data_IF_977385500861
#
_entry.id   IF_977385500861
#
_cell.length_a   1.000
_cell.length_b   1.000
_cell.length_c   1.000
_cell.angle_alpha   90.00
_cell.angle_beta   90.00
_cell.angle_gamma   90.00
#
_symmetry.space_group_name_H-M   'P 1'
#
loop_
_entity.id
_entity.type
_entity.pdbx_description
1 polymer ?
#
# COMPACT_ATOMS: atom_id res chain seq x y z
N UNK A 1 68.90 13.32 -0.86
CA UNK A 1 69.14 12.20 -1.52
C UNK A 1 67.63 12.03 -1.75
N UNK A 2 66.71 12.31 -2.85
CA UNK A 2 65.70 11.85 -3.01
C UNK A 2 65.19 10.66 -3.94
N UNK A 3 64.84 9.69 -2.99
CA UNK A 3 65.13 8.39 -3.62
C UNK A 3 63.84 8.51 -4.82
N UNK A 4 64.18 8.13 -6.28
CA UNK A 4 63.19 7.91 -7.14
C UNK A 4 62.75 6.85 -7.59
N UNK A 5 61.19 7.31 -7.09
CA UNK A 5 60.19 6.06 -6.95
C UNK A 5 59.99 5.45 -8.43
N UNK A 6 60.25 3.74 -8.07
CA UNK A 6 60.25 3.17 -9.56
C UNK A 6 59.02 3.17 -10.11
N UNK A 7 59.35 3.12 -11.59
CA UNK A 7 57.96 3.28 -12.59
C UNK A 7 57.13 2.19 -12.19
N UNK A 8 57.39 1.26 -11.36
CA UNK A 8 56.14 0.37 -11.03
C UNK A 8 55.38 0.91 -9.43
N UNK A 9 55.99 1.65 -8.58
CA UNK A 9 55.55 2.19 -7.71
C UNK A 9 54.98 3.69 -8.11
N UNK A 10 55.11 4.44 -9.45
CA UNK A 10 54.23 5.48 -9.60
C UNK A 10 53.03 4.75 -10.35
N UNK A 11 53.06 3.83 -11.20
CA UNK A 11 52.03 3.01 -11.48
C UNK A 11 50.95 2.35 -10.15
N UNK A 12 51.21 1.79 -9.34
CA UNK A 12 50.98 1.46 -8.34
C UNK A 12 49.68 2.39 -7.83
N UNK A 13 50.37 3.97 -7.27
CA UNK A 13 50.20 5.22 -6.95
C UNK A 13 48.73 5.75 -7.67
N UNK A 14 49.18 5.66 -9.25
CA UNK A 14 47.91 6.34 -10.25
C UNK A 14 46.94 5.25 -9.93
N UNK A 15 47.00 3.76 -10.17
CA UNK A 15 45.77 2.66 -9.76
C UNK A 15 45.22 3.11 -8.69
N UNK A 16 45.71 3.22 -7.49
CA UNK A 16 45.14 3.27 -6.19
C UNK A 16 44.22 5.07 -6.06
N UNK A 17 44.60 6.01 -6.79
CA UNK A 17 44.01 7.25 -7.13
C UNK A 17 43.02 6.87 -7.79
N UNK A 18 42.44 6.34 -8.95
CA UNK A 18 41.75 6.03 -10.06
C UNK A 18 41.01 4.89 -9.22
N UNK A 19 41.06 3.87 -8.42
CA UNK A 19 40.04 2.84 -7.67
C UNK A 19 39.41 4.04 -6.35
N UNK A 20 40.60 4.95 -5.70
CA UNK A 20 39.84 6.00 -4.98
C UNK A 20 38.62 7.14 -5.56
N UNK A 21 39.18 7.52 -6.56
CA UNK A 21 38.24 8.47 -7.71
C UNK A 21 36.75 7.45 -7.98
N UNK A 22 37.19 6.45 -8.35
CA UNK A 22 35.69 5.62 -9.07
C UNK A 22 35.00 4.77 -7.57
N UNK A 23 35.35 4.41 -6.17
CA UNK A 23 34.79 4.59 -5.38
C UNK A 23 34.15 5.69 -4.74
N UNK A 24 34.79 6.99 -4.67
CA UNK A 24 33.96 8.16 -4.60
C UNK A 24 32.98 8.26 -5.23
N UNK A 25 33.47 8.41 -6.58
CA UNK A 25 32.30 8.40 -7.72
C UNK A 25 30.85 7.73 -7.26
N UNK A 26 31.27 6.29 -7.48
CA UNK A 26 30.33 5.77 -7.15
C UNK A 26 29.66 5.64 -5.73
N UNK A 27 30.35 6.06 -4.72
CA UNK A 27 29.56 6.78 -3.79
C UNK A 27 28.46 7.87 -3.65
N UNK A 28 29.15 8.33 -4.46
CA UNK A 28 28.68 9.87 -4.50
C UNK A 28 27.17 9.76 -5.80
N UNK A 29 27.24 9.02 -6.41
CA UNK A 29 26.22 8.85 -7.57
C UNK A 29 25.20 7.55 -6.73
N UNK A 30 25.44 6.65 -6.02
CA UNK A 30 24.66 5.98 -5.11
C UNK A 30 24.23 6.54 -4.36
N UNK A 31 24.45 7.66 -3.76
CA UNK A 31 23.75 8.02 -2.29
C UNK A 31 23.20 9.40 -2.89
N UNK A 32 23.54 10.03 -4.20
CA UNK A 32 22.95 11.41 -4.28
C UNK A 32 21.50 10.74 -4.70
N UNK A 33 20.71 10.12 -4.96
CA UNK A 33 19.69 9.74 -5.15
C UNK A 33 18.86 9.26 -3.71
N UNK A 34 19.35 8.82 -2.58
CA UNK A 34 19.34 8.57 -1.14
C UNK A 34 19.01 9.98 -0.47
N UNK A 35 20.50 11.04 -0.26
CA UNK A 35 20.46 12.33 0.02
C UNK A 35 19.23 13.28 -0.83
N UNK A 36 19.03 13.03 -1.89
CA UNK A 36 18.33 13.91 -2.91
C UNK A 36 16.62 13.35 -2.33
N UNK A 37 16.43 12.52 -1.79
CA UNK A 37 14.87 11.95 -1.00
C UNK A 37 14.67 12.55 0.21
N UNK A 38 16.00 12.49 0.84
CA UNK A 38 15.60 13.02 2.44
C UNK A 38 15.97 14.85 2.25
N UNK A 39 16.54 15.27 1.40
CA UNK A 39 16.76 16.93 1.32
C UNK A 39 15.07 17.50 0.93
N UNK A 40 14.54 17.01 -0.17
CA UNK A 40 13.58 17.10 -0.63
C UNK A 40 12.31 17.05 0.42
N UNK A 41 12.33 15.81 1.46
CA UNK A 41 11.33 15.78 2.53
C UNK A 41 11.81 17.30 3.32
N UNK A 42 12.62 17.07 4.04
CA UNK A 42 13.20 18.19 5.05
C UNK A 42 12.77 19.38 4.61
N UNK A 43 13.02 19.94 3.26
CA UNK A 43 12.48 20.90 2.92
C UNK A 43 10.86 20.86 2.33
N UNK A 44 10.35 20.02 2.48
CA UNK A 44 8.59 20.13 2.11
C UNK A 44 8.20 20.36 4.02
N UNK A 45 8.79 19.81 4.64
CA UNK A 45 8.48 19.80 6.27
C UNK A 45 8.91 21.28 6.65
N UNK A 46 10.31 21.95 6.25
CA UNK A 46 10.36 23.05 6.15
C UNK A 46 9.24 24.03 6.30
N UNK A 47 8.93 24.17 5.07
CA UNK A 47 7.98 25.21 4.36
C UNK A 47 6.80 24.60 4.58
N UNK A 48 6.44 23.98 5.60
CA UNK A 48 5.39 23.98 6.44
C UNK A 48 4.50 25.11 7.34
N UNK A 49 5.81 25.70 7.77
CA UNK A 49 6.20 26.64 8.73
C UNK A 49 6.03 25.96 11.00
N UNK A 50 6.34 26.55 11.51
CA UNK A 50 6.49 25.71 12.93
C UNK A 50 5.41 25.40 13.59
N UNK A 51 4.49 25.84 13.08
CA UNK A 51 2.83 25.56 13.89
C UNK A 51 2.76 23.82 14.10
N UNK A 52 3.68 23.12 13.68
CA UNK A 52 3.85 21.41 13.49
C UNK A 52 4.46 20.99 14.99
N UNK A 53 5.49 22.21 15.29
CA UNK A 53 7.04 21.21 15.93
C UNK A 53 6.90 20.67 17.62
N UNK A 54 5.85 21.20 18.12
CA UNK A 54 5.48 20.78 19.68
C UNK A 54 4.68 19.68 19.71
N UNK A 55 3.65 19.82 18.73
CA UNK A 55 2.73 18.41 19.20
C UNK A 55 2.94 17.63 18.32
N UNK A 56 3.39 17.84 17.39
CA UNK A 56 4.11 16.82 16.82
C UNK A 56 5.24 16.10 17.24
N UNK A 57 6.50 16.16 17.57
CA UNK A 57 7.33 15.98 18.66
C UNK A 57 7.33 14.36 19.20
N UNK A 58 6.36 13.96 19.70
CA UNK A 58 5.83 12.87 21.02
C UNK A 58 5.48 11.72 19.83
N UNK A 59 4.56 12.21 18.59
CA UNK A 59 4.03 11.68 17.51
C UNK A 59 5.09 11.31 16.51
N UNK A 60 6.07 11.88 16.61
CA UNK A 60 7.58 11.49 15.49
C UNK A 60 7.99 10.55 16.20
N UNK A 61 8.43 10.51 17.54
CA UNK A 61 9.21 9.79 18.10
C UNK A 61 8.63 8.35 18.19
N UNK A 62 7.10 7.98 18.59
CA UNK A 62 6.03 7.42 18.66
C UNK A 62 6.60 6.44 17.13
N UNK A 63 6.64 7.08 15.90
CA UNK A 63 6.56 6.64 14.57
C UNK A 63 8.00 5.85 14.44
N UNK A 64 8.99 6.57 15.25
CA UNK A 64 10.53 6.31 14.56
C UNK A 64 10.32 5.08 15.89
N UNK A 65 10.02 4.93 16.89
CA UNK A 65 10.23 4.06 18.02
C UNK A 65 9.50 2.92 17.24
N UNK A 66 8.05 2.93 16.82
CA UNK A 66 7.28 1.56 16.08
C UNK A 66 7.78 1.26 15.19
N UNK A 67 8.75 2.13 14.64
CA UNK A 67 9.65 1.41 13.32
C UNK A 67 11.09 0.75 13.55
N UNK A 68 11.33 1.06 14.66
CA UNK A 68 12.20 0.35 15.14
C UNK A 68 12.29 -0.92 15.61
N UNK A 69 11.37 -0.79 16.72
CA UNK A 69 10.38 -2.17 16.90
C UNK A 69 9.88 -3.17 16.06
N UNK A 70 9.42 -2.79 14.50
CA UNK A 70 9.41 -3.45 13.50
C UNK A 70 10.28 -4.62 12.84
N UNK A 71 11.09 -3.62 12.59
CA UNK A 71 12.60 -4.14 12.43
C UNK A 71 13.21 -4.96 13.41
N UNK A 72 13.11 -4.26 14.41
CA UNK A 72 13.92 -5.86 15.22
C UNK A 72 13.20 -7.02 15.71
N UNK A 73 11.87 -7.04 15.95
CA UNK A 73 10.58 -7.91 15.42
C UNK A 73 11.02 -8.53 13.71
N UNK A 74 11.61 -8.59 12.83
CA UNK A 74 11.35 -8.73 11.62
C UNK A 74 13.04 -9.33 11.36
N UNK A 75 13.93 -9.11 12.59
CA UNK A 75 15.66 -9.32 12.52
C UNK A 75 15.37 -10.85 13.13
N UNK A 76 14.24 -11.13 14.12
CA UNK A 76 14.28 -12.10 15.35
C UNK A 76 14.67 -13.68 14.41
N UNK A 77 15.59 -14.56 14.99
CA UNK A 77 15.54 -16.04 13.96
C UNK A 77 14.51 -16.68 13.88
N UNK A 78 13.38 -16.55 14.55
CA UNK A 78 11.93 -17.52 14.15
C UNK A 78 11.11 -16.78 13.07
N UNK A 79 11.18 -15.07 12.08
CA UNK A 79 11.32 -14.42 10.88
C UNK A 79 12.22 -14.40 10.46
N UNK A 80 13.18 -15.11 10.40
CA UNK A 80 14.62 -14.20 9.94
C UNK A 80 14.34 -15.34 8.61
N UNK A 81 14.38 -15.05 7.13
CA UNK A 81 14.37 -15.29 6.12
C UNK A 81 15.10 -15.15 4.88
N UNK A 82 16.01 -15.61 4.28
CA UNK A 82 16.94 -16.21 3.15
C UNK A 82 16.44 -14.06 2.15
N UNK A 83 15.30 -13.84 1.79
CA UNK A 83 14.85 -12.83 1.42
C UNK A 83 13.78 -11.58 2.78
N UNK A 84 14.27 -10.28 2.24
CA UNK A 84 13.92 -9.28 2.93
C UNK A 84 12.67 -9.10 2.98
N UNK A 85 11.77 -9.20 4.66
CA UNK A 85 10.63 -9.38 4.51
C UNK A 85 9.48 -7.63 3.64
N UNK A 86 8.95 -7.94 2.78
CA UNK A 86 8.60 -6.38 1.58
C UNK A 86 7.71 -5.51 2.92
N UNK A 87 7.75 -4.57 2.22
CA UNK A 87 6.76 -3.37 3.43
C UNK A 87 5.68 -2.77 2.63
N UNK A 88 4.30 -3.00 3.10
CA UNK A 88 3.65 -2.65 2.32
C UNK A 88 2.38 -1.34 2.93
N UNK A 89 2.31 -0.21 2.55
CA UNK A 89 1.74 1.06 3.31
C UNK A 89 0.25 0.64 2.72
N UNK A 90 -0.86 0.85 3.88
CA UNK A 90 -2.57 0.61 3.82
C UNK A 90 -3.09 1.72 4.25
N UNK A 91 -3.92 2.10 3.14
CA UNK A 91 -4.53 3.46 3.27
C UNK A 91 -6.00 3.13 3.17
N UNK A 92 -7.10 3.34 3.50
CA UNK A 92 -8.24 3.08 3.51
C UNK A 92 -9.50 4.57 4.59
N UNK A 93 -10.54 4.52 4.32
CA UNK A 93 -11.12 5.33 5.45
C UNK A 93 -11.42 4.62 6.75
N UNK A 94 -12.33 4.99 7.53
CA UNK A 94 -12.65 3.81 8.93
C UNK A 94 -14.27 3.03 8.42
N UNK A 95 -14.83 3.04 6.99
CA UNK A 95 -15.32 2.02 6.76
C UNK A 95 -14.05 0.83 5.98
N UNK A 96 -13.38 1.46 5.35
CA UNK A 96 -12.62 0.19 4.75
C UNK A 96 -12.19 -1.17 6.01
N UNK A 97 -12.21 -0.40 7.37
CA UNK A 97 -11.79 -1.66 8.63
C UNK A 97 -10.15 -1.87 7.83
N UNK A 98 -9.51 -1.40 8.48
CA UNK A 98 -7.99 -1.86 7.77
C UNK A 98 -7.58 -2.54 8.81
N UNK A 99 -8.01 -2.78 10.54
CA UNK A 99 -7.38 -3.31 11.31
C UNK A 99 -8.17 -4.83 11.23
N UNK A 100 -9.51 -4.81 10.80
CA UNK A 100 -10.00 -6.05 10.41
C UNK A 100 -9.29 -6.59 9.22
N UNK A 101 -9.47 -5.99 8.61
CA UNK A 101 -8.57 -7.17 7.63
C UNK A 101 -7.14 -7.24 7.50
N UNK A 102 -6.08 -6.69 8.40
CA UNK A 102 -5.29 -7.02 8.57
C UNK A 102 -5.25 -7.95 10.03
N UNK A 103 -6.07 -8.12 10.53
CA UNK A 103 -6.53 -9.07 11.72
C UNK A 103 -6.75 -10.12 11.16
N UNK A 104 -7.81 -10.45 10.25
CA UNK A 104 -8.35 -11.07 9.51
C UNK A 104 -6.95 -11.84 8.65
N UNK A 105 -6.04 -11.22 7.74
CA UNK A 105 -4.58 -11.91 7.49
C UNK A 105 -3.79 -12.68 8.17
N UNK A 106 -4.62 -12.71 10.33
CA UNK A 106 -2.73 -13.15 11.10
C UNK A 106 -2.13 -12.29 11.42
N UNK A 107 -2.18 -10.79 11.30
CA UNK A 107 -1.09 -9.88 11.06
C UNK A 107 -1.30 -9.70 12.70
N UNK A 108 -0.11 -9.37 13.57
CA UNK A 108 0.35 -9.14 14.72
C UNK A 108 0.12 -7.67 14.39
N UNK A 109 -0.45 -6.85 15.85
CA UNK A 109 0.12 -5.59 15.50
C UNK A 109 0.93 -5.57 16.71
N UNK A 110 1.98 -4.62 16.22
CA UNK A 110 2.88 -3.94 16.91
C UNK A 110 2.85 -3.29 18.22
N UNK A 111 2.40 -3.28 19.25
CA UNK A 111 2.22 -2.18 20.48
C UNK A 111 3.53 -1.32 20.85
N UNK A 112 3.61 -0.07 20.39
CA UNK A 112 4.83 0.46 21.19
C UNK A 112 4.46 0.20 22.68
N UNK A 113 5.73 -0.10 23.88
CA UNK A 113 5.78 -0.13 24.93
C UNK A 113 6.04 1.12 25.20
N UNK A 114 4.95 1.94 26.58
CA UNK A 114 4.84 3.30 27.00
C UNK A 114 4.65 4.13 26.07
N UNK A 115 3.71 4.39 25.24
CA UNK A 115 3.20 5.35 24.61
C UNK A 115 1.70 5.93 25.82
N UNK A 116 1.76 6.94 25.81
CA UNK A 116 0.34 7.77 26.69
C UNK A 116 -0.79 7.46 25.86
N UNK A 117 -1.67 6.78 26.87
CA UNK A 117 -2.42 5.91 25.88
C UNK A 117 -3.85 7.06 25.30
N UNK A 118 -3.86 8.33 25.17
CA UNK A 118 -4.71 9.04 24.76
C UNK A 118 -4.56 9.75 23.54
N UNK A 119 -3.51 9.47 22.69
CA UNK A 119 -3.23 9.58 21.24
C UNK A 119 -2.53 8.65 20.30
N UNK A 120 -3.97 7.93 19.61
CA UNK A 120 -4.46 6.75 18.70
C UNK A 120 -2.89 6.94 18.26
N UNK A 121 -1.80 6.32 17.15
CA UNK A 121 -1.08 6.65 16.32
C UNK A 121 -1.14 6.79 14.72
N UNK A 122 -0.47 7.67 14.59
CA UNK A 122 -0.84 8.02 13.25
C UNK A 122 -0.46 6.56 12.11
N UNK A 123 0.63 6.10 12.14
CA UNK A 123 1.13 4.44 11.77
C UNK A 123 1.07 3.79 12.47
N UNK A 124 0.15 2.50 12.21
CA UNK A 124 0.15 1.82 13.16
C UNK A 124 1.64 0.49 12.74
N UNK A 125 1.83 -0.68 12.93
CA UNK A 125 2.85 -1.97 12.26
C UNK A 125 1.99 -2.95 12.44
N UNK A 126 2.51 -3.30 11.56
CA UNK A 126 1.40 -5.28 11.43
C UNK A 126 2.26 -6.06 10.85
N UNK A 127 2.38 -7.34 11.80
CA UNK A 127 3.62 -8.42 10.94
C UNK A 127 2.74 -9.72 10.76
N UNK A 128 2.97 -9.94 9.94
CA UNK A 128 2.03 -11.48 9.21
C UNK A 128 3.21 -12.53 8.73
N UNK A 129 4.32 -12.47 8.83
CA UNK A 129 5.20 -13.29 8.40
C UNK A 129 5.73 -13.59 7.15
N UNK A 130 4.71 -12.66 5.98
CA UNK A 130 5.47 -12.59 5.39
C UNK A 130 5.63 -11.10 4.39
N UNK A 131 4.83 -10.38 4.92
CA UNK A 131 5.24 -8.88 5.09
C UNK A 131 4.81 -8.17 6.16
N UNK A 132 5.57 -6.61 6.24
CA UNK A 132 5.35 -5.46 7.14
C UNK A 132 4.27 -4.86 6.56
N UNK A 133 2.75 -4.70 6.91
CA UNK A 133 1.92 -3.80 6.32
C UNK A 133 2.28 -2.60 7.70
N UNK A 134 1.85 -1.40 7.01
CA UNK A 134 2.01 -0.08 7.71
C UNK A 134 0.36 0.30 7.51
N UNK A 135 -0.12 -0.02 8.50
CA UNK A 135 -1.90 0.88 8.10
C UNK A 135 -1.41 2.24 8.96
N UNK A 136 -2.40 3.03 7.92
CA UNK A 136 -2.22 4.66 7.79
C UNK A 136 -3.78 5.02 8.60
N UNK A 137 -3.56 6.00 9.58
CA UNK A 137 -4.67 6.05 10.41
C UNK A 137 -5.96 7.14 9.56
N UNK A 138 -7.21 6.34 9.68
CA UNK A 138 -8.53 6.85 8.66
C UNK A 138 -8.16 8.57 8.51
N UNK A 139 -8.03 9.27 9.71
CA UNK A 139 -8.03 10.57 9.34
C UNK A 139 -6.78 11.26 8.50
N UNK A 140 -5.96 10.21 8.01
CA UNK A 140 -5.04 11.06 6.72
C UNK A 140 -5.71 11.16 5.45
N UNK A 141 -7.35 10.07 5.03
CA UNK A 141 -7.96 10.62 4.15
C UNK A 141 -9.45 11.09 4.33
N UNK A 142 -9.09 11.34 5.32
CA UNK A 142 -10.71 12.02 5.63
C UNK A 142 -10.33 13.47 5.19
N UNK A 143 -11.70 14.37 4.93
CA UNK A 143 -11.74 15.95 4.69
C UNK A 143 -10.94 16.47 5.40
N UNK A 144 -10.61 15.95 6.85
CA UNK A 144 -9.93 16.90 7.85
C UNK A 144 -7.99 16.55 7.24
N UNK A 145 -7.41 16.17 6.18
CA UNK A 145 -6.70 15.46 6.24
C UNK A 145 -5.38 16.33 5.50
N UNK A 146 -6.20 17.45 5.08
CA UNK A 146 -5.48 18.56 4.35
C UNK A 146 -4.96 19.69 5.88
N UNK A 147 -5.43 19.35 6.73
CA UNK A 147 -5.36 20.20 8.44
C UNK A 147 -3.47 19.77 8.26
N UNK A 148 -2.60 21.08 8.86
CA UNK A 148 -1.45 21.30 8.91
C UNK A 148 -0.89 19.95 9.84
N UNK A 149 -1.65 20.29 10.53
CA UNK A 149 -0.98 19.01 11.52
C UNK A 149 -1.02 17.54 10.94
N UNK A 150 -2.08 17.12 10.45
CA UNK A 150 -2.32 15.68 9.73
C UNK A 150 -1.11 15.14 8.55
N UNK A 151 -1.13 16.67 7.91
CA UNK A 151 -0.09 17.20 7.11
C UNK A 151 1.03 16.58 7.09
N UNK A 152 1.81 17.34 7.99
CA UNK A 152 2.81 17.97 8.71
C UNK A 152 3.43 16.00 9.13
N UNK A 153 2.84 15.28 10.35
CA UNK A 153 3.13 13.83 10.56
C UNK A 153 2.96 13.16 9.64
N UNK A 154 2.27 12.99 8.14
CA UNK A 154 2.48 12.47 6.67
C UNK A 154 3.87 12.56 6.47
N UNK A 155 4.38 13.77 6.18
CA UNK A 155 5.85 13.82 5.83
C UNK A 155 6.86 13.70 6.69
N UNK A 156 6.41 13.91 8.13
CA UNK A 156 7.78 13.23 9.27
C UNK A 156 7.57 11.61 9.31
N UNK A 157 6.58 10.74 8.75
CA UNK A 157 6.19 9.61 8.93
C UNK A 157 7.01 8.87 7.60
N UNK A 158 7.06 9.60 6.30
CA UNK A 158 7.70 9.31 5.08
C UNK A 158 9.31 9.52 5.04
N UNK A 159 9.33 10.78 5.98
CA UNK A 159 10.88 11.02 6.14
C UNK A 159 11.48 9.90 7.01
N UNK A 160 11.15 9.77 8.30
CA UNK A 160 11.56 8.22 9.10
C UNK A 160 11.68 6.95 8.47
N UNK A 161 11.02 6.62 7.57
CA UNK A 161 10.42 5.44 6.68
C UNK A 161 12.27 5.87 5.87
N UNK A 162 11.96 7.09 5.23
CA UNK A 162 13.28 6.92 4.11
C UNK A 162 14.67 7.05 4.75
N UNK A 163 14.82 7.63 5.85
CA UNK A 163 15.74 7.66 6.87
C UNK A 163 16.38 6.55 7.38
N UNK A 164 14.86 5.68 7.95
CA UNK A 164 15.78 3.94 7.96
C UNK A 164 15.62 2.89 6.71
N UNK A 165 15.02 3.22 6.14
CA UNK A 165 15.48 2.07 4.64
C UNK A 165 15.60 2.90 3.65
N UNK A 166 17.17 2.70 3.17
CA UNK A 166 17.82 3.41 2.12
C UNK A 166 17.90 2.88 1.03
N UNK A 167 17.31 1.74 0.47
CA UNK A 167 16.86 1.00 -0.72
C UNK A 167 15.46 1.00 -1.16
N UNK A 168 14.82 0.47 -0.40
CA UNK A 168 13.29 0.25 -0.86
C UNK A 168 12.59 0.47 0.33
N UNK A 169 11.84 1.85 1.20
CA UNK A 169 11.47 2.60 2.10
C UNK A 169 10.07 1.67 2.01
N UNK A 170 9.51 1.21 1.06
CA UNK A 170 8.21 0.86 0.56
C UNK A 170 8.67 -0.51 -0.94
N UNK A 171 7.43 -1.49 -0.11
CA UNK A 171 7.49 -2.41 -1.59
C UNK A 171 6.16 -2.53 -2.49
N UNK A 172 5.13 -1.95 -2.00
CA UNK A 172 3.91 -0.92 -2.57
C UNK A 172 2.74 -0.47 -1.91
N UNK A 173 2.01 -0.38 -2.14
CA UNK A 173 0.63 0.70 -1.85
C UNK A 173 -0.71 -0.13 -1.76
N UNK A 174 -1.33 -0.94 -0.38
CA UNK A 174 -2.89 -1.17 -0.55
C UNK A 174 -4.02 -0.23 -0.50
N UNK A 175 -4.55 0.08 -1.32
CA UNK A 175 -6.24 1.24 -1.50
C UNK A 175 -6.75 0.15 -0.95
N UNK A 176 -7.61 0.47 0.35
CA UNK A 176 -8.82 -0.32 0.48
C UNK A 176 -9.90 0.58 0.35
N UNK A 177 -10.73 0.28 -0.15
CA UNK A 177 -12.26 0.76 0.07
C UNK A 177 -13.46 -0.38 0.62
N UNK A 178 -14.53 0.38 1.55
CA UNK A 178 -15.55 -1.06 1.91
C UNK A 178 -16.04 -0.91 0.71
N UNK A 179 -16.76 -2.59 0.93
CA UNK A 179 -18.02 -2.79 0.11
C UNK A 179 -19.23 -1.90 0.11
N UNK A 180 -19.47 -1.55 1.36
CA UNK A 180 -20.26 -1.16 1.84
C UNK A 180 -20.85 0.43 1.77
N UNK A 181 -19.61 0.88 1.83
CA UNK A 181 -19.66 2.17 0.74
C UNK A 181 -20.08 2.84 -0.48
N UNK A 182 -18.84 1.43 -1.26
CA UNK A 182 -19.41 0.95 -2.50
C UNK A 182 -20.75 0.85 -2.76
N UNK A 183 -21.46 -0.04 -1.93
CA UNK A 183 -23.09 -0.17 -1.94
C UNK A 183 -23.69 0.98 -1.68
N UNK A 184 -23.63 2.00 -1.22
CA UNK A 184 -23.98 3.09 -0.77
C UNK A 184 -24.06 4.39 -1.43
N UNK A 185 -22.91 4.00 -2.23
CA UNK A 185 -22.69 5.03 -2.94
C UNK A 185 -23.27 5.83 -4.31
N UNK A 186 -23.96 6.86 -4.02
CA UNK A 186 -24.48 7.77 -5.01
C UNK A 186 -23.53 7.91 -6.27
N UNK A 187 -23.81 8.42 -7.67
CA UNK A 187 -23.09 8.86 -8.61
C UNK A 187 -22.22 10.07 -8.17
N UNK A 188 -20.83 9.99 -8.11
CA UNK A 188 -19.59 10.74 -7.55
C UNK A 188 -19.49 10.99 -6.42
N UNK A 189 -19.67 10.12 -4.86
CA UNK A 189 -19.58 10.05 -3.69
C UNK A 189 -18.60 9.62 -3.44
N UNK A 190 -18.22 8.36 -4.37
CA UNK A 190 -16.69 8.00 -4.01
C UNK A 190 -15.43 8.41 -4.71
N UNK A 191 -15.86 9.59 -5.65
CA UNK A 191 -14.86 10.70 -6.07
C UNK A 191 -13.62 11.50 -5.09
N UNK A 192 -14.32 11.74 -4.68
CA UNK A 192 -13.46 13.04 -3.09
C UNK A 192 -12.54 12.04 -2.39
N UNK A 193 -13.05 10.54 -1.94
CA UNK A 193 -12.58 10.14 -1.08
C UNK A 193 -11.31 9.42 -1.90
N UNK A 194 -11.66 9.07 -3.15
CA UNK A 194 -10.26 8.42 -4.08
C UNK A 194 -9.67 9.35 -4.75
N UNK A 195 -9.73 11.02 -4.77
CA UNK A 195 -8.84 11.89 -4.80
C UNK A 195 -8.16 11.95 -3.95
N UNK A 196 -8.64 11.97 -2.61
CA UNK A 196 -7.80 12.51 -1.28
C UNK A 196 -6.81 10.93 -1.21
N UNK A 197 -7.10 9.84 -1.63
CA UNK A 197 -5.87 8.54 -1.59
C UNK A 197 -4.92 8.70 -2.29
N UNK A 198 -5.39 9.06 -3.93
CA UNK A 198 -4.65 9.16 -4.92
C UNK A 198 -3.64 10.24 -4.29
N UNK A 199 -3.77 11.62 -3.90
CA UNK A 199 -2.73 12.49 -3.42
C UNK A 199 -2.03 12.40 -2.59
N UNK A 200 -2.16 11.10 -1.50
CA UNK A 200 -1.21 10.37 -0.70
C UNK A 200 -0.44 9.26 -1.45
N UNK A 201 -0.99 8.96 -3.19
CA UNK A 201 -0.21 7.66 -3.49
C UNK A 201 0.82 8.41 -3.97
N UNK A 202 0.38 9.37 -5.17
CA UNK A 202 1.31 10.27 -5.72
C UNK A 202 2.44 11.07 -4.60
N UNK A 203 1.86 11.47 -3.78
CA UNK A 203 2.75 12.03 -2.77
C UNK A 203 3.88 10.87 -2.26
N UNK A 204 3.12 10.06 -2.10
CA UNK A 204 4.74 8.82 -1.52
C UNK A 204 5.53 9.05 -2.40
N UNK A 205 4.76 8.16 -3.39
CA UNK A 205 5.83 8.24 -4.92
C UNK A 205 6.90 9.11 -5.38
N UNK A 206 6.57 10.68 -5.58
CA UNK A 206 7.40 11.42 -5.37
C UNK A 206 8.24 11.76 -4.41
N UNK A 207 7.68 11.69 -2.82
CA UNK A 207 8.27 11.97 -1.64
C UNK A 207 9.57 10.97 -1.31
N UNK A 208 9.30 9.58 -2.02
CA UNK A 208 10.12 8.48 -1.71
C UNK A 208 10.88 8.27 -3.22
N UNK A 209 10.41 9.15 -4.31
CA UNK A 209 10.75 9.08 -5.30
C UNK A 209 11.15 7.21 -5.81
N UNK A 210 10.04 6.79 -5.83
CA UNK A 210 9.73 5.79 -5.73
C UNK A 210 8.11 5.45 -7.19
N UNK A 211 8.46 4.23 -8.10
CA UNK A 211 7.15 4.37 -8.80
C UNK A 211 6.60 3.14 -8.04
N UNK A 212 5.88 3.09 -7.31
CA UNK A 212 5.30 1.39 -6.19
C UNK A 212 4.10 1.05 -6.70
N UNK A 213 3.83 -0.08 -6.49
CA UNK A 213 2.54 -1.24 -7.55
C UNK A 213 1.72 -0.60 -6.63
N UNK A 214 0.49 -0.50 -6.92
CA UNK A 214 -0.78 -0.32 -6.09
C UNK A 214 -1.68 -1.45 -6.46
N UNK A 215 -2.20 -1.45 -5.15
CA UNK A 215 -3.76 -2.78 -5.03
C UNK A 215 -4.60 -1.40 -4.82
N UNK A 216 -5.85 -1.84 -5.52
CA UNK A 216 -7.30 -1.75 -5.29
C UNK A 216 -7.70 -2.99 -4.35
N UNK A 217 -7.80 -3.15 -3.20
CA UNK A 217 -8.66 -3.76 -2.28
C UNK A 217 -10.42 -3.59 -1.48
N UNK A 218 -11.21 -4.25 -2.17
CA UNK A 218 -12.33 -3.85 -1.71
C UNK A 218 -12.81 -4.77 -0.08
N UNK A 219 -12.49 -4.42 1.17
CA UNK A 219 -12.97 -4.61 2.21
C UNK A 219 -14.56 -4.81 2.94
N UNK A 220 -14.60 -5.15 3.70
CA UNK A 220 -16.06 -5.66 4.34
C UNK A 220 -17.26 -6.28 3.72
N UNK A 221 -16.42 -7.35 3.02
CA UNK A 221 -17.66 -8.28 2.23
C UNK A 221 -18.71 -8.95 3.35
N UNK A 222 -18.06 -9.20 4.79
CA UNK A 222 -19.02 -9.57 5.38
C UNK A 222 -20.33 -8.97 5.83
N UNK A 223 -20.16 -7.64 5.41
CA UNK A 223 -20.91 -6.27 5.72
C UNK A 223 -22.04 -6.63 4.03
N UNK A 224 -22.36 -7.70 3.55
CA UNK A 224 -23.00 -7.47 2.18
C UNK A 224 -24.07 -8.78 2.73
N UNK A 225 -24.94 -8.41 2.30
CA UNK A 225 -26.33 -9.04 2.32
C UNK A 225 -26.25 -10.91 1.89
N UNK A 226 -26.63 -11.43 2.60
CA UNK A 226 -26.24 -13.32 2.48
C UNK A 226 -24.52 -13.64 2.13
N UNK A 227 -23.68 -12.91 2.64
CA UNK A 227 -22.58 -13.29 2.82
C UNK A 227 -22.57 -14.65 4.26
N UNK A 228 -23.17 -14.40 4.95
CA UNK A 228 -23.09 -15.47 6.03
C UNK A 228 -23.08 -17.16 5.60
N UNK A 229 -24.02 -16.92 4.43
CA UNK A 229 -24.66 -17.97 4.12
C UNK A 229 -23.60 -18.21 3.14
N UNK A 230 -23.27 -17.78 2.05
CA UNK A 230 -22.22 -17.80 0.92
C UNK A 230 -21.12 -18.68 1.96
N UNK A 231 -20.66 -18.07 3.18
CA UNK A 231 -19.18 -18.27 3.44
C UNK A 231 -19.28 -19.56 3.99
N UNK A 232 -20.73 -20.16 4.77
CA UNK A 232 -20.61 -21.62 5.20
C UNK A 232 -21.20 -22.33 4.12
N UNK A 233 -21.13 -21.96 2.68
CA UNK A 233 -21.90 -22.82 1.94
C UNK A 233 -20.16 -23.72 1.15
N UNK A 234 -19.39 -22.23 1.78
CA UNK A 234 -17.90 -22.40 0.53
C UNK A 234 -16.97 -23.76 2.04
N UNK A 235 -15.75 -24.39 1.10
CA UNK A 235 -15.21 -25.03 2.28
C UNK A 235 -13.43 -23.89 2.69
N UNK A 236 -12.77 -24.13 3.63
CA UNK A 236 -11.98 -23.61 4.02
C UNK A 236 -11.25 -23.12 2.78
N UNK A 237 -10.84 -23.98 1.86
CA UNK A 237 -9.50 -24.05 0.64
C UNK A 237 -10.06 -23.20 0.01
N UNK A 238 -11.26 -22.79 -0.21
CA UNK A 238 -11.82 -21.52 -0.72
C UNK A 238 -12.15 -20.49 -0.50
N UNK A 239 -12.35 -20.52 0.86
CA UNK A 239 -12.46 -19.13 1.86
C UNK A 239 -10.62 -18.57 1.86
N UNK A 240 -9.36 -19.53 2.12
CA UNK A 240 -7.66 -18.96 2.11
C UNK A 240 -7.61 -18.31 0.42
N UNK A 241 -8.44 -18.82 -0.68
CA UNK A 241 -7.75 -18.44 -2.08
C UNK A 241 -8.21 -16.63 -1.91
N UNK A 242 -7.29 -16.22 -2.45
CA UNK A 242 -7.79 -14.54 -2.91
C UNK A 242 -8.87 -14.60 -4.20
N UNK A 243 -9.80 -13.49 -3.78
CA UNK A 243 -10.92 -13.15 -4.95
C UNK A 243 -10.19 -12.02 -5.14
N UNK A 244 -10.06 -12.24 -6.74
CA UNK A 244 -9.47 -10.67 -7.63
C UNK A 244 -9.00 -11.33 -9.03
N UNK A 245 -8.05 -10.12 -9.33
CA UNK A 245 -7.31 -10.16 -11.10
C UNK A 245 -6.18 -9.86 -10.38
N UNK A 246 -5.03 -10.50 -10.48
CA UNK A 246 -3.71 -9.80 -10.85
C UNK A 246 -2.91 -9.44 -12.30
N UNK A 247 -2.92 -7.98 -12.28
CA UNK A 247 -2.54 -7.59 -13.80
C UNK A 247 -0.68 -7.93 -14.03
N UNK A 248 -0.32 -8.11 -15.11
CA UNK A 248 0.45 -8.37 -15.52
C UNK A 248 1.12 -6.73 -15.72
N UNK A 249 2.52 -6.85 -15.05
CA UNK A 249 2.94 -5.22 -15.74
C UNK A 249 2.69 -4.56 -16.73
N UNK A 250 2.82 -2.85 -16.55
CA UNK A 250 1.32 -2.73 -17.32
C UNK A 250 1.36 -2.47 -18.75
N UNK A 251 0.27 -3.23 -19.53
CA UNK A 251 0.04 -2.77 -20.52
C UNK A 251 -0.19 -1.52 -20.79
N UNK A 252 1.15 -0.77 -21.71
CA UNK A 252 1.33 0.50 -22.26
C UNK A 252 -0.12 0.93 -23.29
N UNK A 253 -1.47 0.46 -23.02
CA UNK A 253 -2.54 0.91 -23.46
C UNK A 253 -2.83 2.37 -22.79
N UNK A 254 -3.30 3.40 -23.24
CA UNK A 254 -3.63 4.45 -22.89
C UNK A 254 -5.36 4.49 -22.60
N UNK A 255 -5.54 3.20 -21.95
CA UNK A 255 -7.29 2.85 -21.86
C UNK A 255 -7.45 3.60 -20.54
N UNK A 256 -8.93 3.86 -20.84
CA UNK A 256 -9.74 5.06 -19.48
C UNK A 256 -9.07 3.90 -18.25
N UNK A 257 -9.09 4.51 -16.71
CA UNK A 257 -8.78 3.25 -16.10
C UNK A 257 -10.42 2.83 -16.16
N UNK A 258 -12.06 2.91 -16.16
CA UNK A 258 -12.73 2.23 -15.56
C UNK A 258 -13.12 1.00 -16.92
N UNK A 259 -12.51 1.66 -18.31
CA UNK A 259 -12.47 0.23 -18.94
C UNK A 259 -11.05 -1.00 -19.00
N UNK A 260 -10.52 -0.96 -18.01
CA UNK A 260 -9.02 -1.41 -17.55
C UNK A 260 -10.46 -2.36 -16.62
N UNK A 261 -10.88 -1.59 -15.38
CA UNK A 261 -11.66 -1.96 -14.34
C UNK A 261 -13.00 -2.80 -15.09
N UNK A 262 -13.39 -2.35 -15.81
CA UNK A 262 -14.15 -3.88 -16.51
C UNK A 262 -13.94 -4.74 -17.26
N UNK A 263 -12.87 -4.89 -17.68
CA UNK A 263 -11.91 -6.22 -18.49
C UNK A 263 -11.32 -7.05 -17.46
N UNK A 264 -11.05 -6.30 -15.81
CA UNK A 264 -11.01 -7.05 -14.74
C UNK A 264 -12.26 -7.90 -14.22
N UNK A 265 -13.15 -6.99 -14.04
CA UNK A 265 -14.27 -7.09 -13.63
C UNK A 265 -15.21 -8.44 -14.18
N UNK A 266 -15.53 -8.07 -15.32
CA UNK A 266 -16.56 -9.23 -15.89
C UNK A 266 -15.98 -10.67 -16.29
N UNK A 267 -14.42 -10.76 -15.77
CA UNK A 267 -14.31 -12.29 -15.97
C UNK A 267 -14.63 -13.02 -14.43
N UNK A 268 -14.53 -11.77 -13.10
CA UNK A 268 -14.91 -12.13 -12.26
C UNK A 268 -16.22 -12.58 -11.75
N UNK A 269 -17.37 -11.47 -12.50
CA UNK A 269 -18.70 -11.81 -12.40
C UNK A 269 -19.01 -12.98 -13.26
N UNK A 270 -18.39 -12.92 -14.30
CA UNK A 270 -18.92 -14.57 -14.78
C UNK A 270 -18.35 -16.24 -13.71
N UNK A 271 -17.24 -15.47 -13.09
CA UNK A 271 -16.83 -16.58 -11.92
C UNK A 271 -17.71 -16.58 -10.77
N UNK A 272 -18.47 -15.40 -10.28
CA UNK A 272 -19.31 -15.44 -9.62
C UNK A 272 -20.39 -16.10 -10.10
N UNK A 273 -21.00 -15.84 -11.31
CA UNK A 273 -21.94 -16.43 -11.59
C UNK A 273 -22.21 -18.06 -11.76
N UNK A 274 -20.99 -18.45 -12.12
CA UNK A 274 -21.23 -19.67 -11.99
C UNK A 274 -21.18 -20.60 -10.73
N UNK A 275 -20.34 -19.72 -10.00
CA UNK A 275 -20.15 -20.10 -8.44
C UNK A 275 -21.96 -19.97 -7.74
N UNK A 276 -22.51 -19.37 -8.13
CA UNK A 276 -23.95 -18.90 -7.56
C UNK A 276 -25.10 -20.06 -8.54
N UNK A 277 -24.72 -20.65 -9.73
CA UNK A 277 -25.57 -21.48 -9.64
C UNK A 277 -25.28 -23.02 -9.15
N UNK A 278 -23.46 -22.64 -8.98
CA UNK A 278 -23.29 -24.21 -8.13
C UNK A 278 -24.01 -24.00 -6.66
N UNK A 279 -23.90 -23.51 -5.80
CA UNK A 279 -24.36 -23.42 -4.75
C UNK A 279 -25.65 -23.17 -4.58
N UNK A 280 -26.56 -22.79 -5.71
CA UNK A 280 -28.22 -22.83 -5.53
C UNK A 280 -28.37 -24.11 -5.18
N UNK A 281 -28.14 -24.92 -6.64
CA UNK A 281 -28.29 -26.80 -6.14
C UNK A 281 -28.22 -27.32 -5.14
N UNK A 282 -27.15 -26.80 -4.35
CA UNK A 282 -26.85 -27.33 -3.08
C UNK A 282 -27.62 -26.95 -2.06
N UNK A 283 -28.04 -25.68 -2.35
CA UNK A 283 -28.41 -24.74 -0.80
C UNK A 283 -30.54 -25.52 -0.92
N UNK A 284 -30.59 -26.21 0.32
CA UNK A 284 -32.09 -27.11 0.32
C UNK A 284 -33.29 -25.73 0.81
N UNK A 285 -33.26 -24.98 1.75
CA UNK A 285 -33.48 -23.58 1.77
C UNK A 285 -34.18 -23.23 0.80
N UNK A 286 -35.29 -22.27 0.48
CA UNK A 286 -35.72 -21.15 -0.01
C UNK A 286 -34.81 -19.57 0.33
N UNK A 287 -34.32 -19.74 1.64
CA UNK A 287 -34.23 -18.32 2.48
C UNK A 287 -32.39 -18.06 1.70
N UNK A 288 -32.01 -19.71 1.92
CA UNK A 288 -30.25 -19.90 1.74
C UNK A 288 -30.14 -19.34 0.38
N UNK A 289 -30.94 -20.04 -0.72
CA UNK A 289 -30.98 -19.85 -1.92
C UNK A 289 -31.12 -18.30 -2.34
N UNK A 290 -32.21 -17.52 -1.67
CA UNK A 290 -32.09 -16.33 -1.76
C UNK A 290 -31.01 -15.15 -1.35
N UNK A 291 -30.31 -15.88 0.14
CA UNK A 291 -28.97 -15.09 0.48
C UNK A 291 -28.12 -15.13 -0.36
N UNK A 292 -27.85 -16.40 -1.05
CA UNK A 292 -27.07 -16.88 -2.10
C UNK A 292 -26.63 -15.59 -3.35
N UNK A 293 -28.36 -15.83 -3.60
CA UNK A 293 -27.93 -14.38 -4.46
C UNK A 293 -28.45 -12.94 -4.64
N UNK A 294 -29.04 -12.87 -2.92
CA UNK A 294 -28.57 -11.77 -3.10
C UNK A 294 -26.73 -11.34 -3.08
N UNK A 295 -26.50 -12.15 -2.12
CA UNK A 295 -24.59 -11.80 -2.50
C UNK A 295 -23.95 -11.88 -3.92
N UNK A 296 -24.07 -12.51 -4.30
CA UNK A 296 -23.66 -12.49 -5.80
C UNK A 296 -24.18 -11.46 -6.50
N UNK A 297 -25.84 -11.20 -6.35
CA UNK A 297 -26.13 -9.63 -6.99
C UNK A 297 -25.55 -8.33 -6.29
N UNK A 298 -25.10 -8.22 -4.75
CA UNK A 298 -24.58 -7.41 -4.11
C UNK A 298 -22.98 -7.00 -4.63
N UNK A 299 -22.86 -8.07 -5.02
CA UNK A 299 -21.43 -7.92 -5.47
C UNK A 299 -20.90 -7.35 -6.88
N UNK A 300 -21.58 -8.00 -7.78
CA UNK A 300 -21.83 -7.56 -9.09
C UNK A 300 -21.96 -6.28 -9.07
N UNK A 301 -22.86 -5.74 -8.40
CA UNK A 301 -23.32 -4.24 -8.06
C UNK A 301 -22.66 -3.13 -7.68
N UNK A 302 -21.16 -3.69 -7.35
CA UNK A 302 -19.91 -2.81 -6.87
C UNK A 302 -19.50 -2.33 -8.02
N UNK A 303 -19.32 -2.85 -9.34
CA UNK A 303 -18.78 -2.32 -10.54
C UNK A 303 -19.28 -0.86 -10.85
N UNK A 304 -19.90 -0.43 -10.89
CA UNK A 304 -20.21 0.74 -11.42
C UNK A 304 -19.60 2.36 -10.22
N UNK A 305 -19.51 1.73 -9.12
CA UNK A 305 -18.60 2.36 -7.85
C UNK A 305 -17.74 2.59 -7.92
N UNK A 306 -16.63 1.06 -7.95
CA UNK A 306 -15.75 0.67 -8.11
C UNK A 306 -15.10 1.66 -9.48
N UNK A 307 -15.72 1.79 -10.68
CA UNK A 307 -15.58 1.96 -11.76
C UNK A 307 -15.15 3.61 -11.62
N UNK A 308 -15.84 4.30 -10.84
CA UNK A 308 -15.42 5.57 -10.21
C UNK A 308 -13.97 5.69 -9.77
N UNK A 309 -13.59 4.81 -8.48
CA UNK A 309 -13.04 4.82 -7.74
C UNK A 309 -11.55 4.82 -9.09
N UNK A 310 -11.35 3.65 -9.46
CA UNK A 310 -10.55 3.24 -10.62
C UNK A 310 -9.99 4.69 -11.79
N UNK A 311 -11.43 5.52 -12.14
CA UNK A 311 -10.81 6.41 -12.46
C UNK A 311 -10.03 7.39 -11.75
N UNK A 312 -10.81 7.59 -10.62
CA UNK A 312 -10.31 9.15 -9.80
C UNK A 312 -8.76 8.38 -9.35
N UNK A 313 -8.46 7.29 -8.73
CA UNK A 313 -7.14 6.70 -8.52
C UNK A 313 -5.91 6.52 -9.82
N UNK A 314 -6.43 6.25 -10.81
CA UNK A 314 -5.49 5.79 -11.80
C UNK A 314 -5.63 6.58 -13.27
N UNK A 315 -6.61 7.05 -13.57
CA UNK A 315 -6.92 8.15 -14.89
C UNK A 315 -5.28 8.57 -14.97
N UNK A 316 -4.76 8.66 -16.15
CA UNK A 316 -3.49 9.41 -16.64
C UNK A 316 -3.47 10.43 -17.06
N UNK A 317 -3.16 11.38 -16.33
CA UNK A 317 -2.95 13.24 -16.26
C UNK A 317 -2.39 13.38 -17.67
N UNK A 318 -2.07 13.43 -18.74
CA UNK A 318 -1.48 14.46 -19.70
C UNK A 318 -0.26 13.68 -20.56
N UNK A 319 0.45 13.64 -21.87
CA UNK A 319 1.89 13.15 -22.02
C UNK A 319 2.73 13.42 -21.04
N UNK A 320 3.53 12.86 -20.28
CA UNK A 320 5.19 12.64 -19.53
C UNK A 320 4.67 12.34 -18.11
N UNK A 321 3.17 12.17 -17.60
CA UNK A 321 3.09 11.93 -16.73
C UNK A 321 2.95 10.29 -16.65
N UNK A 322 3.55 9.49 -15.81
CA UNK A 322 3.47 8.04 -15.57
C UNK A 322 2.28 7.87 -14.28
N UNK A 323 1.06 7.66 -14.52
CA UNK A 323 0.14 7.91 -13.57
C UNK A 323 0.09 6.16 -12.96
N UNK A 324 -0.58 6.00 -11.53
CA UNK A 324 -0.26 5.31 -10.24
C UNK A 324 -0.27 3.67 -11.13
N UNK A 325 0.68 3.31 -10.57
CA UNK A 325 0.69 1.63 -11.54
C UNK A 325 -0.09 0.56 -10.67
N UNK A 326 -0.97 0.55 -11.33
CA UNK A 326 -2.38 -0.59 -10.87
C UNK A 326 -1.64 -1.70 -11.05
N UNK A 327 -1.80 -2.61 -9.79
CA UNK A 327 -0.75 -3.77 -10.21
C UNK A 327 -2.50 -4.97 -9.56
N UNK A 328 -3.03 -4.84 -9.19
CA UNK A 328 -4.20 -5.94 -8.72
C UNK A 328 -5.71 -5.18 -8.45
N UNK A 329 -6.30 -5.84 -8.37
CA UNK A 329 -7.99 -5.89 -7.66
C UNK A 329 -8.45 -7.13 -7.16
N UNK A 330 -8.65 -6.88 -6.03
CA UNK A 330 -8.93 -7.99 -4.60
C UNK A 330 -10.36 -7.66 -3.50
N UNK A 331 -10.62 -8.79 -3.48
CA UNK A 331 -11.96 -8.38 -2.39
C UNK A 331 -11.91 -9.47 -1.46
N UNK A 332 -12.04 -8.49 0.39
CA UNK A 332 -11.45 -9.85 1.14
C UNK A 332 -12.71 -9.39 2.37
N UNK A 333 -13.09 -10.58 3.25
CA UNK A 333 -14.02 -9.96 4.03
C UNK A 333 -13.22 -9.90 5.52
N UNK A 334 -13.21 -9.30 7.00
CA UNK A 334 -13.12 -9.50 8.20
C UNK A 334 -13.45 -10.65 8.59
N UNK A 335 -12.62 -11.21 9.81
CA UNK A 335 -13.11 -11.72 10.73
C UNK A 335 -14.56 -11.50 11.66
N UNK A 336 -15.57 -11.87 11.90
CA UNK A 336 -16.42 -11.27 12.91
C UNK A 336 -16.66 -12.58 14.03
N UNK A 337 -17.97 -11.91 14.78
CA UNK A 337 -17.89 -12.71 16.62
C UNK A 337 -18.31 -13.97 15.70
N UNK A 338 -18.78 -14.72 14.72
CA UNK A 338 -19.35 -15.65 14.65
C UNK A 338 -18.79 -16.53 13.47
N UNK A 339 -17.04 -15.74 12.76
CA UNK A 339 -16.59 -16.55 11.95
C UNK A 339 -15.21 -15.91 11.23
N UNK A 340 -13.76 -16.73 11.27
CA UNK A 340 -13.05 -15.87 11.00
C UNK A 340 -12.84 -15.56 9.41
N UNK A 341 -11.93 -14.87 9.10
CA UNK A 341 -11.77 -13.83 7.55
C UNK A 341 -11.88 -14.91 6.63
N UNK A 342 -12.00 -14.37 5.61
CA UNK A 342 -11.97 -14.72 3.80
C UNK A 342 -11.11 -13.74 3.45
N UNK A 343 -10.88 -14.48 2.17
CA UNK A 343 -10.14 -13.82 0.96
C UNK A 343 -8.94 -13.29 0.87
N UNK A 344 -8.12 -13.29 2.29
CA UNK A 344 -6.86 -13.07 3.04
C UNK A 344 -5.71 -13.56 2.94
N UNK A 345 -5.63 -14.64 2.96
CA UNK A 345 -4.38 -15.86 3.03
C UNK A 345 -3.59 -15.51 1.65
N UNK A 346 -3.92 -15.81 1.09
CA UNK A 346 -3.36 -16.08 -0.56
C UNK A 346 -2.98 -14.35 -0.90
N UNK A 347 -3.66 -13.37 -0.55
CA UNK A 347 -3.40 -12.00 -0.91
C UNK A 347 -2.23 -11.50 -0.27
N UNK A 348 -1.72 -11.89 1.07
CA UNK A 348 -0.76 -11.44 2.26
C UNK A 348 0.31 -12.26 1.90
N UNK A 349 -0.05 -13.76 1.54
CA UNK A 349 0.83 -14.97 2.03
C UNK A 349 1.68 -15.06 1.00
N UNK A 350 0.96 -14.87 -0.64
CA UNK A 350 1.30 -15.23 -1.75
C UNK A 350 1.48 -13.91 -2.90
N UNK A 351 0.33 -12.56 -3.20
CA UNK A 351 0.28 -12.07 -4.09
C UNK A 351 1.55 -10.89 -4.01
N UNK A 352 1.11 -9.99 -2.50
CA UNK A 352 1.53 -9.33 -2.19
C UNK A 352 3.15 -9.63 -2.02
N UNK A 353 3.80 -10.49 -1.10
CA UNK A 353 5.47 -10.35 -1.31
C UNK A 353 5.83 -11.20 -2.45
N UNK A 354 4.94 -11.72 -3.84
CA UNK A 354 5.91 -12.00 -4.64
C UNK A 354 6.31 -10.39 -5.60
N UNK A 355 5.00 -9.57 -5.30
CA UNK A 355 5.46 -8.29 -6.24
C UNK A 355 6.81 -7.43 -5.20
N UNK A 356 7.40 -7.89 -4.38
CA UNK A 356 8.67 -6.92 -3.75
C UNK A 356 9.51 -6.59 -4.92
N UNK A 357 10.03 -7.32 -6.13
CA UNK A 357 11.02 -6.92 -6.85
C UNK A 357 10.33 -5.53 -8.14
N UNK A 358 9.09 -5.39 -8.05
CA UNK A 358 8.50 -4.48 -8.72
C UNK A 358 8.66 -3.03 -8.69
N UNK A 359 9.39 -2.47 -7.75
CA UNK A 359 9.77 -1.10 -7.28
C UNK A 359 10.86 -0.92 -8.41
N UNK A 360 10.40 0.23 -9.10
CA UNK A 360 10.83 1.42 -10.04
C UNK A 360 11.68 2.37 -9.46
N UNK A 361 12.87 2.70 -9.52
CA UNK A 361 13.27 4.57 -9.49
C UNK A 361 12.40 5.18 -9.64
N UNK A 362 11.87 6.16 -9.18
CA UNK A 362 10.90 7.93 -9.84
C UNK A 362 11.97 8.13 -10.55
N UNK A 363 11.23 9.06 -11.80
CA UNK A 363 11.85 10.05 -12.28
C UNK A 363 11.59 11.33 -11.34
N UNK A 364 13.35 11.88 -11.81
CA UNK A 364 13.05 13.46 -11.04
C UNK A 364 12.37 13.84 -11.24
N UNK A 365 11.37 14.73 -10.70
CA UNK A 365 10.20 16.05 -10.78
C UNK A 365 11.13 16.81 -12.54
N UNK A 366 9.96 17.25 -12.92
CA UNK A 366 10.92 18.35 -14.18
C UNK A 366 10.70 19.39 -13.66
N UNK A 367 12.08 20.09 -13.70
CA UNK A 367 12.75 21.42 -13.79
C UNK A 367 11.67 22.80 -13.80
N UNK A 368 10.70 22.33 -14.69
CA UNK A 368 9.60 23.28 -14.73
C UNK A 368 8.37 23.08 -14.19
N UNK A 369 7.83 22.54 -13.54
CA UNK A 369 6.66 22.58 -12.53
C UNK A 369 6.60 23.33 -11.71
N UNK A 370 5.63 23.94 -11.88
CA UNK A 370 4.98 25.01 -10.54
C UNK A 370 4.87 23.91 -9.32
N UNK A 371 5.79 24.60 -8.17
CA UNK A 371 5.23 23.70 -7.04
C UNK A 371 3.86 23.52 -6.72
N UNK A 372 3.04 22.76 -5.99
CA UNK A 372 1.43 22.99 -6.35
C UNK A 372 1.04 23.72 -5.15
#
# INVERSE_FOLDING_TARGET
>A
MTAALSPTHLFLLLLLLCLIGFMLLYGTVRDAGRGARRRALRRRIDAQGPTAAETDEAAIEAVRDAMSQARQALRQPARQRSTPVPWFLFLGDAAANLPGLLAAAHAERLVPSGGEPFSEPYWRWWLNGSIAAIELHPAAVSESAAAPHTRGLWLQALLALAERRDRLPLNGLVVCVAASELQRADPGTMKPLAARMRRLLEEAGDTLRLQLPIYLVVTGLEQLGGYATLRGALPPEVLAQAIGHRLAEPHGGNDAAAARLDALFDPLAQQLHALRMALLREQPSASGRLAIHEFIEAMRALQPALRQVADALFESHGRGSRGPRWRGLYFTAAASDAAGGAFTADLFGRFLPADQPLVRPGRPPNASAPPP
#
